data_IF_168993122080
#
_entry.id   IF_168993122080
#
_cell.length_a   1.000
_cell.length_b   1.000
_cell.length_c   1.000
_cell.angle_alpha   90.00
_cell.angle_beta   90.00
_cell.angle_gamma   90.00
#
_symmetry.space_group_name_H-M   'P 1'
#
loop_
_entity.id
_entity.type
_entity.pdbx_description
1 polymer ?
#
# COMPACT_ATOMS: atom_id res chain seq x y z
N UNK A 1 7.04 -7.09 19.90
CA UNK A 1 6.69 -6.64 18.71
C UNK A 1 7.15 -7.95 17.97
N UNK A 2 6.65 -8.46 17.07
CA UNK A 2 6.96 -9.44 16.30
C UNK A 2 7.70 -9.12 14.91
N UNK A 3 8.93 -9.70 15.38
CA UNK A 3 10.07 -9.54 13.92
C UNK A 3 9.82 -9.79 12.99
N UNK A 4 8.69 -10.27 12.07
CA UNK A 4 8.53 -10.78 11.26
C UNK A 4 8.53 -10.07 9.73
N UNK A 5 8.72 -8.55 10.06
CA UNK A 5 8.65 -8.16 8.65
C UNK A 5 10.50 -7.48 8.64
N UNK A 6 11.52 -8.01 9.63
CA UNK A 6 12.63 -7.79 9.90
C UNK A 6 13.08 -8.02 8.20
N UNK A 7 14.14 -7.26 8.05
CA UNK A 7 14.86 -6.78 7.30
C UNK A 7 13.99 -7.30 4.89
N UNK A 8 12.68 -6.81 5.54
CA UNK A 8 12.11 -6.49 4.16
C UNK A 8 12.65 -6.10 2.98
N UNK A 9 13.29 -4.84 3.67
CA UNK A 9 13.70 -4.07 2.47
C UNK A 9 15.13 -5.15 1.41
N UNK A 10 15.96 -6.05 1.96
CA UNK A 10 16.99 -6.62 1.64
C UNK A 10 16.90 -7.82 1.45
N UNK A 11 15.52 -8.32 1.37
CA UNK A 11 14.95 -9.94 1.34
C UNK A 11 13.79 -10.12 0.43
N UNK A 12 14.05 -10.43 -0.75
CA UNK A 12 12.76 -10.36 -1.38
C UNK A 12 11.67 -11.95 -1.02
N UNK A 13 11.74 -12.53 -0.72
CA UNK A 13 10.60 -13.44 0.09
C UNK A 13 10.06 -13.02 1.02
N UNK A 14 10.50 -11.82 2.00
CA UNK A 14 10.24 -11.11 2.97
C UNK A 14 9.53 -10.06 2.48
N UNK A 15 10.11 -9.04 1.28
CA UNK A 15 9.40 -8.46 0.69
C UNK A 15 7.93 -8.19 -0.19
N UNK A 16 8.25 -9.57 -0.63
CA UNK A 16 6.81 -10.40 -1.37
C UNK A 16 5.87 -10.62 -0.34
N UNK A 17 6.26 -11.57 0.44
CA UNK A 17 5.34 -11.53 1.83
C UNK A 17 4.57 -10.34 1.89
N UNK A 18 5.26 -9.17 2.60
CA UNK A 18 4.81 -7.77 2.88
C UNK A 18 3.77 -6.81 1.63
N UNK A 19 4.23 -7.39 0.38
CA UNK A 19 3.53 -6.80 -0.13
C UNK A 19 1.67 -7.84 -0.49
N UNK A 20 2.11 -8.56 -0.36
CA UNK A 20 1.03 -9.82 0.22
C UNK A 20 0.18 -9.72 1.29
N UNK A 21 0.78 -9.70 2.12
CA UNK A 21 -0.53 -9.33 3.01
C UNK A 21 -0.90 -8.28 3.24
N UNK A 22 -0.52 -6.96 2.76
CA UNK A 22 -1.07 -5.22 2.67
C UNK A 22 -1.62 -6.23 1.45
N UNK A 23 -2.06 -6.97 0.47
CA UNK A 23 -2.86 -7.01 -1.04
C UNK A 23 -4.14 -7.73 -0.26
N UNK A 24 -3.90 -8.36 0.17
CA UNK A 24 -4.90 -9.60 1.18
C UNK A 24 -5.92 -8.62 2.03
N UNK A 25 -5.38 -7.42 3.43
CA UNK A 25 -5.59 -6.68 4.08
C UNK A 25 -6.55 -5.81 2.93
N UNK A 26 -6.11 -5.23 2.09
CA UNK A 26 -7.03 -4.72 1.07
C UNK A 26 -7.89 -5.12 0.75
N UNK A 27 -8.11 -5.90 -0.05
CA UNK A 27 -9.07 -6.84 -0.37
C UNK A 27 -10.11 -7.28 0.75
N UNK A 28 -9.59 -7.86 2.11
CA UNK A 28 -10.75 -7.96 3.19
C UNK A 28 -11.17 -6.39 3.12
N UNK A 29 -10.69 -5.10 3.03
CA UNK A 29 -11.65 -4.06 3.71
C UNK A 29 -12.74 -3.37 2.56
N UNK A 30 -12.12 -3.61 1.32
CA UNK A 30 -13.14 -3.35 0.48
C UNK A 30 -14.56 -4.53 0.00
N UNK A 31 -14.48 -5.73 0.75
CA UNK A 31 -15.88 -6.42 0.81
C UNK A 31 -16.39 -5.60 2.55
N UNK A 32 -15.51 -5.26 3.19
CA UNK A 32 -16.20 -5.02 4.34
C UNK A 32 -16.93 -2.98 4.37
N UNK A 33 -16.09 -2.73 2.93
CA UNK A 33 -17.35 -1.32 3.03
C UNK A 33 -17.92 -1.65 1.63
N UNK A 34 -18.39 -2.97 1.45
CA UNK A 34 -19.48 -2.91 0.19
C UNK A 34 -18.63 -2.18 -1.11
N UNK A 35 -17.61 -2.17 -1.28
CA UNK A 35 -16.52 -1.16 -2.81
C UNK A 35 -16.57 -3.31 -3.36
N UNK A 36 -16.23 -2.89 -4.62
CA UNK A 36 -15.93 -3.89 -5.65
C UNK A 36 -14.02 -3.75 -5.79
N UNK A 37 -13.78 -5.25 -5.71
CA UNK A 37 -12.02 -5.39 -6.45
C UNK A 37 -12.47 -5.16 -7.70
N UNK A 38 -13.22 -5.31 -8.65
CA UNK A 38 -13.22 -4.42 -10.13
C UNK A 38 -13.19 -3.15 -9.97
N UNK A 39 -13.46 -2.44 -8.92
CA UNK A 39 -13.46 -0.81 -9.58
C UNK A 39 -11.85 -0.34 -9.14
N UNK A 40 -10.84 -1.39 -8.67
CA UNK A 40 -9.23 -1.02 -8.70
C UNK A 40 -8.67 -1.66 -9.37
N UNK A 41 -7.43 -0.41 -9.92
CA UNK A 41 -6.56 -1.13 -10.33
C UNK A 41 -5.21 -1.44 -9.12
N UNK A 42 -4.80 -2.36 -8.91
CA UNK A 42 -3.75 -2.61 -8.13
C UNK A 42 -3.56 -4.30 -8.20
N UNK A 43 -1.32 -3.51 -8.36
CA UNK A 43 -0.38 -2.62 -8.09
C UNK A 43 -0.55 -1.70 -8.32
N UNK A 44 -1.13 -0.45 -8.27
CA UNK A 44 -0.91 0.52 -9.71
C UNK A 44 0.60 1.21 -9.36
N UNK A 45 0.81 1.80 -8.71
CA UNK A 45 2.75 2.26 -9.13
C UNK A 45 3.40 1.14 -9.19
N UNK A 46 4.46 0.45 -10.45
CA UNK A 46 4.94 -0.79 -10.38
C UNK A 46 5.60 -0.77 -11.63
N UNK A 47 6.71 -0.02 -11.20
CA UNK A 47 8.06 0.38 -11.89
C UNK A 47 9.18 -1.22 -11.96
N UNK A 48 9.19 -1.47 -12.90
CA UNK A 48 10.58 -2.71 -13.59
C UNK A 48 11.89 -2.41 -13.96
N UNK A 49 12.49 -2.32 -13.72
CA UNK A 49 14.04 -2.42 -15.10
C UNK A 49 13.51 -3.25 -16.67
N UNK A 50 14.32 -2.76 -17.28
CA UNK A 50 14.00 -3.26 -18.60
C UNK A 50 13.40 -4.64 -19.16
N UNK A 51 14.43 -5.22 -18.48
CA UNK A 51 13.94 -6.89 -18.44
C UNK A 51 13.00 -7.49 -17.29
N UNK A 52 12.26 -6.50 -16.86
CA UNK A 52 11.14 -6.86 -15.85
C UNK A 52 11.65 -7.10 -14.43
N UNK A 53 12.78 -6.83 -14.34
CA UNK A 53 12.79 -7.55 -12.37
C UNK A 53 11.86 -6.38 -11.59
N UNK A 54 11.26 -6.60 -10.63
CA UNK A 54 10.96 -5.75 -9.86
C UNK A 54 11.40 -4.11 -9.35
N UNK A 55 11.35 -3.25 -9.57
CA UNK A 55 12.00 -1.92 -9.03
C UNK A 55 11.44 -2.01 -7.07
N UNK A 56 12.04 -2.89 -6.25
CA UNK A 56 11.52 -3.27 -4.68
C UNK A 56 11.25 -2.42 -4.28
N UNK A 57 12.58 -1.44 -3.77
CA UNK A 57 12.33 -0.43 -2.76
C UNK A 57 12.05 1.13 -3.53
N UNK A 58 12.35 1.17 -4.66
CA UNK A 58 11.66 2.07 -5.94
C UNK A 58 10.53 2.11 -5.58
N UNK A 59 9.24 1.20 -5.43
CA UNK A 59 8.12 0.97 -5.60
C UNK A 59 7.44 1.17 -4.20
N UNK A 60 6.33 1.32 -3.83
CA UNK A 60 5.62 1.81 -2.89
C UNK A 60 4.96 -0.09 -2.59
N UNK A 61 4.96 -0.02 -1.47
CA UNK A 61 4.68 -1.82 -0.63
C UNK A 61 3.11 -2.15 -1.14
N UNK A 62 2.40 -1.30 -1.70
CA UNK A 62 1.14 -1.27 -1.54
C UNK A 62 0.66 -0.11 -2.63
N UNK A 63 0.26 -0.32 -3.63
CA UNK A 63 -0.42 0.38 -4.22
C UNK A 63 -2.01 0.53 -5.21
N UNK A 64 -3.26 1.40 -4.88
CA UNK A 64 -4.33 1.46 -5.73
C UNK A 64 -4.43 2.25 -6.40
N UNK A 65 -5.17 2.29 -7.53
CA UNK A 65 -6.28 3.30 -7.94
C UNK A 65 -7.87 2.83 -8.38
N UNK A 66 -8.60 3.42 -7.88
CA UNK A 66 -9.86 4.01 -8.05
C UNK A 66 -9.90 4.32 -9.69
N UNK A 67 -10.71 3.24 -10.29
CA UNK A 67 -11.39 3.79 -11.81
C UNK A 67 -12.33 4.45 -11.90
N UNK A 68 -13.14 4.96 -11.12
CA UNK A 68 -14.42 5.38 -10.91
C UNK A 68 -13.80 7.02 -10.34
N UNK A 69 -13.21 6.75 -9.00
CA UNK A 69 -13.66 8.06 -8.19
C UNK A 69 -11.94 8.78 -8.26
N UNK A 70 -11.38 8.73 -9.22
CA UNK A 70 -9.77 9.39 -9.24
C UNK A 70 -9.44 9.25 -8.60
N UNK A 71 -8.67 8.03 -7.09
CA UNK A 71 -8.75 8.29 -5.81
C UNK A 71 -7.38 6.92 -6.27
N UNK A 72 -6.84 7.70 -5.46
CA UNK A 72 -5.25 6.95 -5.81
C UNK A 72 -4.55 6.31 -3.92
N UNK A 73 -4.25 5.92 -3.27
CA UNK A 73 -3.96 5.07 -2.08
C UNK A 73 -2.36 4.06 -2.68
N UNK A 74 -1.56 4.68 -1.64
CA UNK A 74 -0.20 3.96 -1.88
C UNK A 74 -0.02 4.00 -0.43
N UNK A 75 1.12 2.55 -0.26
CA UNK A 75 1.57 2.61 1.43
C UNK A 75 2.98 2.53 1.11
N UNK A 76 3.92 3.21 2.06
CA UNK A 76 5.07 2.83 1.62
C UNK A 76 6.06 2.51 3.27
N UNK A 77 6.27 1.53 3.06
CA UNK A 77 7.09 1.18 4.17
C UNK A 77 8.62 1.85 4.83
N UNK A 78 9.05 2.48 6.29
CA UNK A 78 10.16 3.00 6.54
C UNK A 78 10.05 3.01 7.60
N UNK A 79 11.47 2.09 7.94
CA UNK A 79 11.29 1.83 9.39
C UNK A 79 12.07 2.98 9.77
N UNK A 80 12.57 3.66 9.51
CA UNK A 80 13.16 5.33 10.03
C UNK A 80 12.13 6.36 10.83
N UNK A 81 10.99 5.76 10.63
CA UNK A 81 9.68 5.87 11.73
C UNK A 81 9.19 5.73 13.33
N UNK A 82 9.18 6.38 13.72
CA UNK A 82 8.26 5.64 14.60
C UNK A 82 6.78 5.60 14.72
N UNK A 83 6.19 6.08 13.94
CA UNK A 83 4.79 5.66 13.90
C UNK A 83 4.24 5.96 12.70
N UNK A 84 3.27 5.46 12.62
CA UNK A 84 2.21 5.80 10.88
C UNK A 84 1.78 7.49 10.88
N UNK A 85 1.81 7.70 9.42
CA UNK A 85 1.02 9.16 8.76
C UNK A 85 0.99 8.99 8.03
N UNK A 86 0.10 9.81 7.57
CA UNK A 86 -0.63 10.34 6.20
C UNK A 86 -0.58 11.57 5.95
N UNK A 87 -0.67 11.76 4.48
CA UNK A 87 -0.57 12.48 3.76
C UNK A 87 -1.62 12.80 2.07
N UNK A 88 -2.28 13.69 2.04
CA UNK A 88 -3.01 13.86 0.92
C UNK A 88 -1.87 14.89 -0.02
N UNK A 89 -2.03 14.17 -1.68
CA UNK A 89 -1.16 14.76 -2.81
C UNK A 89 -1.92 14.91 -3.67
N UNK A 90 -1.56 15.33 -4.97
CA UNK A 90 -1.72 15.14 -6.65
C UNK A 90 -1.24 14.55 -7.34
N UNK A 91 -1.37 13.30 -7.63
CA UNK A 91 -0.72 12.40 -8.57
C UNK A 91 -1.95 12.61 -10.29
N UNK A 92 -1.37 12.78 -11.29
CA UNK A 92 -2.11 12.71 -13.14
C UNK A 92 -3.14 13.44 -12.34
N UNK A 93 -3.96 14.07 -11.55
CA UNK A 93 -5.44 15.00 -11.76
C UNK A 93 -6.18 14.19 -10.61
N UNK A 94 -5.62 13.09 -10.35
CA UNK A 94 -6.13 12.34 -9.14
C UNK A 94 -5.75 12.57 -7.88
N UNK A 95 -6.50 12.74 -6.87
CA UNK A 95 -6.17 12.86 -5.20
C UNK A 95 -5.48 11.66 -4.80
N UNK A 96 -3.88 11.33 -3.98
CA UNK A 96 -3.43 10.74 -4.10
C UNK A 96 -3.13 10.79 -2.46
N UNK A 97 -3.37 9.81 -2.11
CA UNK A 97 -3.49 9.69 -0.37
C UNK A 97 -2.11 8.48 0.28
N UNK A 98 -1.27 8.78 0.93
CA UNK A 98 -0.21 8.08 1.15
C UNK A 98 -0.34 7.88 2.18
N UNK A 99 0.32 6.53 2.98
CA UNK A 99 0.14 6.17 4.22
C UNK A 99 1.40 5.72 3.95
N UNK A 100 2.40 6.16 5.08
CA UNK A 100 3.32 5.66 5.63
C UNK A 100 3.53 5.14 6.62
N UNK A 101 4.13 3.90 7.06
CA UNK A 101 4.21 3.38 8.44
C UNK A 101 5.67 2.25 8.28
N UNK A 102 6.18 2.15 9.76
CA UNK A 102 7.27 1.58 10.10
C UNK A 102 7.02 -0.42 10.06
N UNK A 103 8.10 -1.12 9.31
CA UNK A 103 7.30 -2.42 8.77
C UNK A 103 6.71 -2.94 10.79
N UNK A 104 6.94 -2.44 11.64
CA UNK A 104 6.45 -2.93 13.10
C UNK A 104 5.02 -2.62 13.24
N UNK A 105 4.75 -1.78 12.61
CA UNK A 105 3.00 -0.99 12.80
C UNK A 105 2.56 -1.79 11.81
N UNK A 106 2.94 -2.27 10.79
CA UNK A 106 2.01 -2.69 9.55
C UNK A 106 1.01 -3.20 9.42
N UNK A 107 0.32 -3.73 10.29
CA UNK A 107 -1.15 -3.99 11.19
C UNK A 107 -2.04 -3.40 10.95
N UNK A 108 -1.20 -2.00 11.87
CA UNK A 108 -2.35 -0.91 12.16
C UNK A 108 -2.54 -0.25 11.20
N UNK A 109 -1.94 -0.17 9.56
CA UNK A 109 -2.20 0.17 8.51
C UNK A 109 -4.21 0.05 8.07
N UNK A 110 -4.21 -1.19 8.57
CA UNK A 110 -5.59 -1.60 8.43
C UNK A 110 -6.82 -0.56 8.48
N UNK A 111 -6.54 0.25 9.48
CA UNK A 111 -7.42 1.77 10.35
C UNK A 111 -7.20 2.77 9.29
N UNK A 112 -5.89 3.73 9.04
CA UNK A 112 -6.42 4.59 7.74
C UNK A 112 -6.71 3.99 6.33
N UNK A 113 -6.05 2.94 6.12
CA UNK A 113 -7.12 2.58 5.02
C UNK A 113 -8.26 1.71 4.74
N UNK A 114 -9.37 1.48 5.43
CA UNK A 114 -10.10 1.34 5.97
C UNK A 114 -10.97 2.82 5.90
N UNK A 115 -10.13 3.81 6.74
CA UNK A 115 -11.19 5.02 6.72
C UNK A 115 -11.35 5.82 5.26
N UNK A 116 -9.88 5.04 4.52
CA UNK A 116 -9.64 5.88 3.08
C UNK A 116 -10.90 5.57 2.45
N UNK A 117 -10.70 4.00 2.46
CA UNK A 117 -12.04 3.42 1.63
C UNK A 117 -13.82 4.28 1.93
N UNK A 118 -13.44 3.91 2.90
CA UNK A 118 -15.33 4.17 3.77
C UNK A 118 -15.16 5.86 2.96
N UNK A 119 -14.70 6.46 2.62
CA UNK A 119 -14.71 8.18 2.26
C UNK A 119 -15.76 7.80 0.61
N UNK A 120 -16.70 8.54 0.57
CA UNK A 120 -17.64 8.62 -0.71
C UNK A 120 -17.50 9.47 -1.11
#
# INVERSE_FOLDING_TARGET
MTDEWTAWDTNIDKYKGLEKYIENMFVYLLKEVSSHTSDWVFPYFKTTYADGTPLMDGNPIFSAKNTSTKRIIKITVDDGYDDIFEYDSLFAESLLHTIVSPSVLIDKVNTPLKDFLALK
#
